data_IF_886201596391
#
_entry.id   IF_886201596391
#
_cell.length_a   1.000
_cell.length_b   1.000
_cell.length_c   1.000
_cell.angle_alpha   90.00
_cell.angle_beta   90.00
_cell.angle_gamma   90.00
#
_symmetry.space_group_name_H-M   'P 1'
#
loop_
_entity.id
_entity.type
_entity.pdbx_description
1 polymer ?
#
# COMPACT_ATOMS: atom_id res chain seq x y z
N UNK A 1 -6.33 30.52 -15.64
CA UNK A 1 -5.16 30.70 -14.73
C UNK A 1 -6.29 29.36 -13.58
N UNK A 2 -5.85 28.11 -14.01
CA UNK A 2 -6.29 26.90 -13.02
C UNK A 2 -5.34 26.27 -12.93
N UNK A 3 -3.79 26.80 -12.65
CA UNK A 3 -3.01 25.82 -11.90
C UNK A 3 -2.39 25.46 -10.63
N UNK A 4 -2.93 25.78 -9.39
CA UNK A 4 -2.61 26.04 -8.36
C UNK A 4 -3.73 24.66 -6.93
N UNK A 5 -4.41 24.15 -7.79
CA UNK A 5 -5.55 22.90 -7.24
C UNK A 5 -4.80 21.79 -7.28
N UNK A 6 -3.39 21.30 -7.54
CA UNK A 6 -2.89 20.31 -7.57
C UNK A 6 -2.52 20.10 -6.22
N UNK A 7 -1.77 21.10 -5.65
CA UNK A 7 -1.33 21.02 -4.36
C UNK A 7 -2.35 20.95 -3.46
N UNK A 8 -3.78 20.75 -3.86
CA UNK A 8 -4.37 20.28 -2.38
C UNK A 8 -5.27 18.48 -2.98
N UNK A 9 -4.84 18.49 -3.96
CA UNK A 9 -5.21 17.18 -4.29
C UNK A 9 -4.35 15.99 -2.85
N UNK A 10 -5.16 15.31 -2.52
CA UNK A 10 -4.83 13.91 -1.77
C UNK A 10 -3.96 13.52 -2.31
N UNK A 11 -2.48 13.39 -1.99
CA UNK A 11 -1.46 12.84 -1.86
C UNK A 11 -1.87 11.20 -2.18
N UNK A 12 -1.26 10.83 -3.42
CA UNK A 12 -1.67 9.04 -3.17
C UNK A 12 -0.35 8.89 -2.08
N UNK A 13 -1.57 7.85 -0.94
CA UNK A 13 -0.79 7.47 -0.09
C UNK A 13 -0.23 5.97 -0.89
N UNK A 14 1.17 6.50 -0.72
CA UNK A 14 2.11 5.24 -1.28
C UNK A 14 2.21 4.67 -0.56
N UNK A 15 1.76 3.25 -1.15
CA UNK A 15 1.53 2.00 0.13
C UNK A 15 2.91 1.04 -0.12
N UNK A 16 2.93 0.47 1.05
CA UNK A 16 4.40 -0.74 1.32
C UNK A 16 3.96 -2.25 0.68
N UNK A 17 4.71 -2.38 0.02
CA UNK A 17 4.94 -3.93 -0.49
C UNK A 17 5.63 -5.07 -0.08
N UNK A 18 5.19 -6.03 0.84
CA UNK A 18 6.64 -6.84 0.76
C UNK A 18 6.18 -8.36 0.05
N UNK A 19 7.05 -8.57 -1.01
CA UNK A 19 7.56 -9.85 -1.64
C UNK A 19 7.43 -10.77 -0.87
N UNK A 20 6.72 -12.00 -0.70
CA UNK A 20 6.81 -13.12 0.18
C UNK A 20 7.12 -14.39 -1.17
N UNK A 21 8.22 -15.33 -0.19
CA UNK A 21 8.45 -16.25 -0.84
C UNK A 21 7.45 -18.00 -0.47
N UNK A 22 7.10 -18.62 -1.95
CA UNK A 22 6.22 -19.74 -0.77
C UNK A 22 6.44 -20.06 0.56
N UNK A 23 7.87 -19.99 1.06
CA UNK A 23 7.69 -20.11 2.50
C UNK A 23 7.12 -19.00 3.68
N UNK A 24 6.98 -17.58 3.15
CA UNK A 24 6.61 -16.99 3.72
C UNK A 24 7.88 -15.93 3.84
N UNK A 25 8.97 -15.92 3.69
CA UNK A 25 9.91 -15.41 3.58
C UNK A 25 10.25 -14.00 3.06
N UNK A 26 10.68 -13.06 3.46
CA UNK A 26 10.14 -11.36 2.68
C UNK A 26 11.67 -11.13 1.48
N UNK A 27 11.54 -11.40 0.39
CA UNK A 27 12.52 -11.92 -0.73
C UNK A 27 12.53 -9.75 -1.35
N UNK A 28 11.73 -9.61 -1.20
CA UNK A 28 12.03 -8.05 -1.91
C UNK A 28 10.87 -7.05 -1.73
N UNK A 29 10.87 -5.62 -1.71
CA UNK A 29 10.38 -4.84 -0.99
C UNK A 29 9.58 -3.56 -1.98
N UNK A 30 8.49 -3.39 -2.27
CA UNK A 30 8.34 -2.05 -3.49
C UNK A 30 6.97 -1.24 -3.06
N UNK A 31 7.20 -0.08 -2.78
CA UNK A 31 6.25 0.92 -2.33
C UNK A 31 5.63 1.87 -3.74
N UNK A 32 4.61 1.45 -3.93
CA UNK A 32 3.60 1.92 -4.77
C UNK A 32 2.03 2.20 -4.67
N UNK A 33 1.60 3.06 -5.19
CA UNK A 33 0.31 3.39 -4.65
C UNK A 33 -0.96 2.91 -5.04
N UNK A 34 -0.72 1.85 -6.25
CA UNK A 34 -1.30 0.94 -6.99
C UNK A 34 -0.65 -0.90 -6.30
N UNK A 35 -2.03 -1.58 -6.79
CA UNK A 35 -1.37 -2.91 -6.09
C UNK A 35 -0.86 -3.64 -7.33
N UNK A 36 0.63 -3.91 -6.98
CA UNK A 36 1.36 -4.55 -7.65
C UNK A 36 0.61 -5.78 -8.80
N UNK A 37 0.88 -6.34 -9.76
CA UNK A 37 0.44 -7.14 -10.41
C UNK A 37 1.46 -8.24 -9.94
N UNK A 38 0.97 -9.57 -9.55
CA UNK A 38 1.58 -11.03 -9.43
C UNK A 38 1.51 -11.13 -7.87
N UNK A 39 1.68 -12.29 -8.21
CA UNK A 39 1.02 -13.59 -7.12
C UNK A 39 2.55 -13.41 -5.86
N UNK A 40 2.10 -13.67 -4.25
CA UNK A 40 3.19 -13.05 -3.54
C UNK A 40 3.58 -11.88 -3.36
N UNK A 41 2.58 -10.69 -3.54
CA UNK A 41 2.84 -9.30 -3.16
C UNK A 41 2.07 -9.68 -1.80
N UNK A 42 2.11 -8.80 -0.34
CA UNK A 42 1.72 -8.56 0.76
C UNK A 42 1.65 -7.12 0.97
N UNK A 43 0.65 -6.57 1.50
CA UNK A 43 0.61 -4.88 1.86
C UNK A 43 0.99 -4.76 3.39
N UNK A 44 2.53 -4.09 3.01
CA UNK A 44 2.73 -3.95 4.62
C UNK A 44 2.45 -2.54 5.40
N UNK A 45 2.79 -2.36 6.18
CA UNK A 45 2.39 -0.74 7.10
C UNK A 45 3.77 0.12 6.69
N UNK A 46 5.17 -0.81 7.09
CA UNK A 46 6.39 0.17 6.70
C UNK A 46 7.30 -0.97 6.40
N UNK A 47 8.31 -0.20 5.12
CA UNK A 47 9.50 -1.34 4.89
C UNK A 47 10.61 -1.44 5.54
N UNK A 48 10.72 -2.61 6.07
CA UNK A 48 12.20 -3.18 7.21
C UNK A 48 12.98 -3.64 6.63
N UNK A 49 14.14 -3.25 6.33
CA UNK A 49 15.04 -4.21 5.75
C UNK A 49 15.32 -5.43 6.59
N UNK A 50 15.07 -5.24 8.12
CA UNK A 50 15.43 -6.35 9.19
C UNK A 50 14.25 -7.66 8.65
N UNK A 51 13.44 -7.37 7.84
CA UNK A 51 12.71 -9.02 7.33
C UNK A 51 12.88 -9.01 6.06
N UNK A 52 14.06 -8.16 5.41
CA UNK A 52 14.97 -8.73 4.50
C UNK A 52 14.88 -10.92 4.58
N UNK A 53 15.15 -11.73 4.01
CA UNK A 53 14.89 -12.95 4.24
C UNK A 53 14.78 -13.55 5.27
N UNK A 54 13.75 -13.16 6.09
CA UNK A 54 13.06 -13.20 7.31
C UNK A 54 11.58 -13.62 7.46
N UNK A 55 10.77 -14.40 8.08
CA UNK A 55 9.88 -14.47 7.83
C UNK A 55 9.33 -13.64 8.33
N UNK A 56 7.90 -12.98 7.42
CA UNK A 56 7.02 -11.10 7.69
C UNK A 56 6.29 -11.64 8.68
N UNK A 57 6.44 -11.17 9.71
CA UNK A 57 5.52 -11.19 11.45
C UNK A 57 4.05 -11.18 11.23
N UNK A 58 2.94 -11.28 11.43
CA UNK A 58 1.93 -11.09 11.16
C UNK A 58 1.49 -9.32 11.34
N UNK A 59 1.89 -8.97 12.26
CA UNK A 59 1.88 -7.89 13.30
C UNK A 59 1.89 -6.60 11.92
N UNK A 60 3.06 -7.20 11.15
CA UNK A 60 3.90 -6.30 9.88
C UNK A 60 2.77 -5.85 8.79
N UNK A 61 1.59 -6.92 8.52
CA UNK A 61 0.66 -7.32 7.72
C UNK A 61 -0.52 -5.79 7.38
N UNK A 62 -0.36 -4.81 6.63
CA UNK A 62 -1.82 -4.39 6.61
C UNK A 62 -3.02 -5.11 6.41
N UNK A 63 -3.76 -5.52 7.80
CA UNK A 63 -5.33 -6.22 7.40
C UNK A 63 -5.78 -5.32 6.09
N UNK A 64 -6.44 -5.37 5.27
CA UNK A 64 -7.04 -3.96 4.11
C UNK A 64 -7.91 -3.52 4.78
N UNK A 65 -8.07 -2.77 5.97
CA UNK A 65 -9.09 -2.09 6.27
C UNK A 65 -9.39 -1.10 5.10
N UNK A 66 -10.75 -1.60 4.01
CA UNK A 66 -11.06 -1.60 3.28
C UNK A 66 -11.06 -0.08 3.11
N UNK A 67 -10.20 1.17 2.93
CA UNK A 67 -10.77 2.07 2.71
C UNK A 67 -11.69 2.60 1.92
N UNK A 68 -13.03 2.64 2.54
CA UNK A 68 -14.63 2.31 2.03
C UNK A 68 -13.65 4.40 1.65
N UNK A 69 -14.12 4.26 0.01
CA UNK A 69 -13.59 5.21 -0.37
C UNK A 69 -15.10 6.45 0.41
N UNK A 70 -14.49 6.87 0.96
CA UNK A 70 -15.44 7.79 0.99
C UNK A 70 -15.34 9.48 0.29
N UNK A 71 -15.86 9.00 -1.15
CA UNK A 71 -16.21 9.89 -2.09
C UNK A 71 -17.62 9.39 -2.78
N UNK A 72 -18.48 9.39 -1.92
CA UNK A 72 -20.26 9.49 -2.55
C UNK A 72 -20.56 10.59 -1.45
N UNK A 73 -20.08 11.85 -2.08
CA UNK A 73 -20.56 13.11 -1.85
C UNK A 73 -21.78 13.67 -3.26
N UNK A 74 -22.69 12.53 -3.05
CA UNK A 74 -23.97 12.66 -3.86
C UNK A 74 -24.55 14.10 -3.60
N UNK A 75 -24.28 15.48 -4.08
CA UNK A 75 -25.12 16.57 -3.47
C UNK A 75 -25.38 17.11 -5.13
N UNK A 76 -26.58 16.55 -5.38
CA UNK A 76 -27.79 16.72 -6.66
C UNK A 76 -29.21 17.66 -5.36
N UNK A 77 -28.78 18.39 -5.65
CA UNK A 77 -30.48 19.52 -6.02
C UNK A 77 -30.51 21.00 -6.14
#
# INVERSE_FOLDING_TARGET
MRYLISLFAPRPLHRSFALLDRNGHCQAFKQCSLQPMGDGWVEIEEIRLTWLNQPLPASARVVPRQMRARAQVQLSI
#
